data_IF_712936354846
#
_entry.id   IF_712936354846
#
_cell.length_a   1.000
_cell.length_b   1.000
_cell.length_c   1.000
_cell.angle_alpha   90.00
_cell.angle_beta   90.00
_cell.angle_gamma   90.00
#
_symmetry.space_group_name_H-M   'P 1'
#
loop_
_entity.id
_entity.type
_entity.pdbx_description
1 polymer ?
#
# COMPACT_ATOMS: atom_id res chain seq x y z
N UNK A 1 -2.24 -23.99 -2.24
CA UNK A 1 -3.30 -23.67 -2.76
C UNK A 1 -2.77 -21.82 -3.51
N UNK A 2 -4.01 -21.28 -4.38
CA UNK A 2 -3.47 -19.43 -4.81
C UNK A 2 -3.86 -18.84 -3.36
N UNK A 3 -3.15 -17.43 -3.98
CA UNK A 3 -3.94 -15.89 -3.14
C UNK A 3 -5.15 -15.79 -3.00
N UNK A 4 -5.68 -15.72 -1.68
CA UNK A 4 -6.83 -15.16 -1.75
C UNK A 4 -7.14 -14.12 -2.70
N UNK A 5 -5.74 -13.55 -3.51
CA UNK A 5 -6.55 -11.96 -3.71
C UNK A 5 -6.37 -12.07 -5.38
N UNK A 6 -5.77 -13.50 -6.03
CA UNK A 6 -4.84 -13.51 -7.11
C UNK A 6 -5.90 -13.38 -8.55
N UNK A 7 -7.68 -13.78 -8.01
CA UNK A 7 -8.43 -13.29 -8.58
C UNK A 7 -9.17 -12.00 -8.29
N UNK A 8 -9.32 -10.96 -7.67
CA UNK A 8 -9.43 -9.92 -7.45
C UNK A 8 -9.51 -9.02 -8.17
N UNK A 9 -10.34 -8.23 -8.95
CA UNK A 9 -10.56 -7.55 -9.86
C UNK A 9 -11.00 -5.86 -9.74
N UNK A 10 -10.98 -6.08 -8.43
CA UNK A 10 -12.43 -4.59 -7.34
C UNK A 10 -11.70 -4.54 -6.25
N UNK A 11 -10.95 -3.45 -6.07
CA UNK A 11 -10.24 -2.59 -4.93
C UNK A 11 -11.22 -1.91 -4.37
N UNK A 12 -12.05 -1.83 -3.50
CA UNK A 12 -13.11 -0.73 -2.92
C UNK A 12 -11.78 -0.25 -1.51
N UNK A 13 -11.76 0.92 -1.80
CA UNK A 13 -10.90 1.70 -0.64
C UNK A 13 -12.10 2.75 0.04
N UNK A 14 -12.58 3.01 1.47
CA UNK A 14 -13.17 3.67 1.97
C UNK A 14 -12.56 5.09 2.00
N UNK A 15 -13.57 6.13 1.91
CA UNK A 15 -12.49 7.19 1.68
C UNK A 15 -11.86 7.53 2.93
N UNK A 16 -12.09 7.16 4.22
CA UNK A 16 -11.37 7.18 5.42
C UNK A 16 -9.88 6.72 5.62
N UNK A 17 -10.32 5.40 4.46
CA UNK A 17 -8.61 4.79 4.63
C UNK A 17 -7.57 5.75 3.92
N UNK A 18 -8.34 6.71 2.76
CA UNK A 18 -7.44 7.76 2.06
C UNK A 18 -7.30 8.49 2.86
N UNK A 19 -7.93 9.32 3.68
CA UNK A 19 -7.74 10.26 4.43
C UNK A 19 -6.58 10.13 5.81
N UNK A 20 -6.81 8.48 6.74
CA UNK A 20 -5.62 8.49 7.72
C UNK A 20 -4.69 7.90 6.81
N UNK A 21 -4.24 7.46 5.57
CA UNK A 21 -3.45 7.01 4.59
C UNK A 21 -2.58 8.64 4.48
N UNK A 22 -3.58 9.48 4.03
CA UNK A 22 -2.45 10.89 3.81
C UNK A 22 -2.18 11.33 5.28
N UNK A 23 -2.91 11.66 6.22
CA UNK A 23 -2.75 11.68 7.54
C UNK A 23 -1.28 11.57 7.79
N UNK A 24 -0.87 10.26 7.56
CA UNK A 24 0.91 9.86 8.18
C UNK A 24 1.43 10.13 6.90
N UNK A 25 1.30 9.75 5.72
CA UNK A 25 2.29 10.06 4.67
C UNK A 25 2.86 11.85 4.30
N UNK A 26 1.60 12.88 4.74
CA UNK A 26 1.68 14.13 5.15
C UNK A 26 2.92 14.74 6.19
N UNK A 27 2.49 13.78 7.79
CA UNK A 27 3.56 13.96 8.79
C UNK A 27 5.10 13.45 8.61
N UNK A 28 5.20 12.65 7.47
CA UNK A 28 6.29 12.06 7.51
C UNK A 28 7.09 12.69 6.62
N UNK A 29 6.13 13.70 5.64
CA UNK A 29 6.58 14.54 4.35
C UNK A 29 6.74 16.09 5.08
N UNK A 30 6.19 16.62 6.01
CA UNK A 30 6.55 18.04 6.74
C UNK A 30 8.29 17.51 6.92
N UNK A 31 8.60 16.70 7.68
CA UNK A 31 9.95 16.32 8.16
C UNK A 31 11.00 16.00 6.99
N UNK A 32 10.29 16.02 5.68
CA UNK A 32 11.45 15.50 4.80
C UNK A 32 11.33 14.14 4.37
N UNK A 33 10.44 12.77 4.86
CA UNK A 33 10.95 11.71 4.88
C UNK A 33 9.45 10.84 4.12
N UNK A 34 10.28 9.81 3.58
CA UNK A 34 9.33 8.59 3.28
C UNK A 34 8.77 7.96 4.24
N UNK A 35 7.21 7.40 4.14
CA UNK A 35 6.78 6.68 5.17
C UNK A 35 5.85 5.54 4.29
N UNK A 36 5.57 4.48 4.92
CA UNK A 36 5.07 3.41 4.87
C UNK A 36 3.64 3.56 5.50
N UNK A 37 2.48 2.92 4.78
CA UNK A 37 1.19 3.04 5.20
C UNK A 37 0.75 1.32 4.83
N UNK A 38 0.18 0.62 5.34
CA UNK A 38 -0.25 -0.78 5.09
C UNK A 38 -1.69 -0.86 5.61
N UNK A 39 -2.58 -1.36 4.66
CA UNK A 39 -3.94 -1.66 4.41
C UNK A 39 -4.49 -3.31 4.51
N UNK A 40 -4.96 -3.73 5.44
CA UNK A 40 -5.42 -4.73 5.24
C UNK A 40 -6.88 -4.85 4.70
N UNK A 41 -7.42 -5.53 4.62
CA UNK A 41 -8.98 -5.94 3.32
C UNK A 41 -9.15 -7.29 3.67
N UNK A 42 -10.35 -7.61 3.46
CA UNK A 42 -11.66 -8.67 3.76
C UNK A 42 -11.94 -8.81 2.02
N UNK A 43 -11.53 -10.16 1.63
CA UNK A 43 -12.09 -10.40 0.37
C UNK A 43 -13.63 -11.44 0.33
N UNK A 44 -14.04 -10.68 -0.71
CA UNK A 44 -15.37 -10.84 -1.26
C UNK A 44 -15.95 -12.57 -1.21
N UNK A 45 -16.70 -13.07 -0.69
CA UNK A 45 -17.04 -14.22 -1.21
C UNK A 45 -16.85 -15.14 -2.35
N UNK A 46 -17.28 -14.50 -3.83
CA UNK A 46 -16.42 -14.87 -4.84
C UNK A 46 -15.37 -14.52 -5.27
N UNK A 47 -14.68 -13.81 -4.19
CA UNK A 47 -13.17 -13.72 -4.95
C UNK A 47 -13.03 -12.61 -5.59
N UNK A 48 -13.63 -11.74 -6.35
CA UNK A 48 -13.46 -11.03 -7.06
C UNK A 48 -13.27 -9.68 -6.51
N UNK A 49 -13.70 -9.40 -5.15
CA UNK A 49 -13.67 -7.71 -4.84
C UNK A 49 -12.77 -7.62 -3.66
N UNK A 50 -12.21 -6.68 -3.05
CA UNK A 50 -11.21 -6.73 -1.57
C UNK A 50 -12.15 -5.18 -1.43
N UNK A 51 -12.57 -5.42 -0.37
CA UNK A 51 -13.03 -4.21 0.71
C UNK A 51 -11.50 -3.97 1.93
N UNK A 52 -10.96 -2.54 1.89
CA UNK A 52 -9.96 -2.52 2.58
C UNK A 52 -10.26 -2.08 3.83
N UNK A 53 -9.91 -1.86 5.15
CA UNK A 53 -10.37 -1.71 5.94
C UNK A 53 -9.46 -1.11 7.09
N UNK A 54 -8.92 -1.93 7.50
CA UNK A 54 -7.85 -1.48 8.54
C UNK A 54 -6.58 -0.75 7.97
N UNK A 55 -5.99 0.47 7.97
CA UNK A 55 -4.91 1.54 7.66
C UNK A 55 -3.68 1.73 8.73
N UNK A 56 -2.75 1.02 8.49
CA UNK A 56 -1.60 1.32 9.81
C UNK A 56 -0.41 1.31 9.12
N UNK A 57 0.26 2.26 10.28
CA UNK A 57 1.75 2.82 9.99
C UNK A 57 2.36 1.85 11.12
N UNK A 58 3.03 0.49 10.14
CA UNK A 58 4.19 0.06 10.54
C UNK A 58 4.91 0.74 11.49
N UNK A 59 5.87 0.62 12.60
CA UNK A 59 6.99 0.81 13.27
C UNK A 59 8.40 0.65 12.00
N UNK A 60 8.60 2.01 11.98
CA UNK A 60 9.51 1.94 10.51
C UNK A 60 10.88 3.04 10.83
N UNK A 61 11.30 2.99 10.36
CA UNK A 61 12.74 3.84 10.18
C UNK A 61 12.99 4.97 9.12
N UNK A 62 13.45 5.66 8.80
CA UNK A 62 13.41 6.71 7.87
C UNK A 62 15.17 6.76 7.62
N UNK A 63 15.34 7.15 6.73
CA UNK A 63 16.73 6.97 6.51
C UNK A 63 17.39 8.24 5.04
N UNK A 64 17.91 8.79 5.41
CA UNK A 64 18.65 9.62 4.00
C UNK A 64 20.31 9.09 3.92
N UNK A 65 20.28 8.75 2.72
CA UNK A 65 21.49 8.18 2.01
C UNK A 65 21.74 9.06 0.62
N UNK A 66 23.08 8.45 0.38
CA UNK A 66 23.39 9.49 -1.31
C UNK A 66 23.00 9.40 -2.28
N UNK A 67 22.47 8.17 -2.33
CA UNK A 67 21.09 7.84 -3.51
C UNK A 67 19.77 8.46 -3.31
N UNK A 68 19.66 8.82 -2.14
CA UNK A 68 18.17 9.36 -1.75
C UNK A 68 17.68 8.74 -0.60
N UNK A 69 15.99 9.18 0.15
CA UNK A 69 15.31 8.46 0.53
C UNK A 69 15.21 6.68 0.67
N UNK A 70 15.22 6.65 2.38
CA UNK A 70 14.49 5.06 2.35
C UNK A 70 14.25 4.87 3.56
N UNK A 71 13.26 3.33 3.42
CA UNK A 71 11.94 3.81 4.87
C UNK A 71 12.27 2.13 4.87
N UNK A 72 12.65 1.52 6.02
CA UNK A 72 12.95 0.24 6.41
C UNK A 72 11.83 -0.30 7.78
N UNK A 73 11.26 -1.31 7.16
CA UNK A 73 10.24 -2.15 8.32
C UNK A 73 10.70 -3.64 8.75
N UNK A 74 10.58 -4.14 10.00
CA UNK A 74 11.64 -4.60 10.34
C UNK A 74 10.80 -5.88 10.11
N UNK A 75 11.35 -7.26 10.63
CA UNK A 75 10.25 -8.52 10.81
C UNK A 75 9.41 -8.52 12.04
N UNK A 76 10.08 -7.89 12.91
CA UNK A 76 8.98 -7.65 14.04
C UNK A 76 7.73 -7.36 13.92
N UNK A 77 8.16 -5.60 13.30
CA UNK A 77 7.02 -4.73 12.67
C UNK A 77 6.40 -5.58 11.79
N UNK A 78 6.23 -6.08 11.13
CA UNK A 78 5.44 -7.00 9.96
C UNK A 78 4.64 -8.34 10.84
N UNK A 79 5.37 -8.67 11.63
CA UNK A 79 4.91 -9.74 12.52
C UNK A 79 3.13 -9.39 13.44
N UNK A 80 3.91 -8.07 13.97
CA UNK A 80 2.90 -7.42 14.58
C UNK A 80 1.42 -6.66 14.02
N UNK A 81 1.95 -6.32 12.36
CA UNK A 81 0.92 -6.30 11.35
C UNK A 81 0.22 -7.44 11.05
N UNK A 82 0.52 -8.24 10.61
CA UNK A 82 0.13 -9.45 10.05
C UNK A 82 -1.19 -10.12 11.34
N UNK A 83 -0.75 -9.59 12.26
CA UNK A 83 -1.52 -10.39 13.58
C UNK A 83 -2.54 -9.72 13.85
N UNK A 84 -2.57 -7.84 13.73
CA UNK A 84 -3.84 -7.17 14.22
C UNK A 84 -4.43 -7.42 12.99
N UNK A 85 -4.06 -7.43 11.76
CA UNK A 85 -5.04 -8.16 10.32
C UNK A 85 -5.44 -9.26 10.33
N UNK A 86 -4.94 -10.45 11.32
CA UNK A 86 -5.65 -11.54 11.62
C UNK A 86 -7.04 -11.32 12.42
N UNK A 87 -6.33 -10.92 13.20
CA UNK A 87 -7.59 -10.68 14.46
C UNK A 87 -8.76 -10.07 14.17
N UNK A 88 -8.92 -9.36 12.89
CA UNK A 88 -9.35 -8.13 12.03
C UNK A 88 -10.90 -9.36 11.44
N UNK A 89 -9.77 -10.72 10.97
CA UNK A 89 -10.38 -11.32 9.72
C UNK A 89 -10.22 -10.77 8.51
N UNK A 90 -8.90 -10.20 8.49
CA UNK A 90 -8.45 -9.13 6.85
C UNK A 90 -6.81 -9.69 6.77
N UNK A 91 -6.42 -10.02 5.54
CA UNK A 91 -5.06 -10.08 5.18
C UNK A 91 -4.64 -8.83 4.90
N UNK A 92 -3.39 -8.88 4.61
CA UNK A 92 -2.24 -7.15 4.29
C UNK A 92 -2.56 -7.54 2.81
N UNK A 93 -3.08 -6.55 2.33
CA UNK A 93 -3.71 -6.86 0.85
C UNK A 93 -2.95 -5.23 -0.12
N UNK A 94 -2.17 -4.56 0.82
CA UNK A 94 -2.00 -3.32 0.52
C UNK A 94 -0.68 -2.76 1.03
N UNK A 95 0.26 -2.09 0.24
CA UNK A 95 1.18 -1.34 1.01
C UNK A 95 0.82 0.07 0.13
N UNK A 96 1.38 1.12 0.92
CA UNK A 96 1.51 2.78 0.05
C UNK A 96 2.21 3.35 0.85
N UNK A 97 3.53 3.87 0.00
CA UNK A 97 4.21 4.60 0.14
C UNK A 97 4.26 5.79 0.00
N UNK A 98 5.00 6.84 -0.02
CA UNK A 98 5.57 8.19 -0.56
C UNK A 98 6.64 8.78 -1.04
N UNK A 99 6.34 9.54 -1.99
CA UNK A 99 8.17 9.68 -2.86
C UNK A 99 7.90 11.19 -2.68
N UNK A 100 8.80 11.74 -2.47
CA UNK A 100 9.43 13.21 -2.14
C UNK A 100 8.41 14.33 -3.75
N UNK A 101 9.04 13.03 -5.17
CA UNK A 101 8.49 13.97 -6.15
C UNK A 101 7.22 12.74 -7.15
N UNK A 102 8.23 12.54 -8.17
CA UNK A 102 6.80 11.67 -8.99
C UNK A 102 6.40 10.23 -8.59
N UNK A 103 5.38 9.91 -8.95
CA UNK A 103 4.48 8.87 -8.23
C UNK A 103 6.08 7.35 -9.62
N UNK A 104 6.23 6.50 -8.84
CA UNK A 104 6.94 5.49 -9.39
C UNK A 104 7.46 4.33 -8.73
N UNK A 105 7.50 2.84 -9.18
CA UNK A 105 8.62 1.89 -8.27
C UNK A 105 9.49 1.77 -8.34
N UNK A 106 10.67 1.97 -7.12
CA UNK A 106 11.80 2.56 -7.52
C UNK A 106 12.61 0.91 -7.28
N UNK A 107 13.53 0.61 -7.41
CA UNK A 107 14.40 -0.81 -7.24
C UNK A 107 14.34 -1.11 -5.78
N UNK A 108 14.17 -0.36 -4.88
CA UNK A 108 14.41 -0.03 -3.72
C UNK A 108 12.80 -1.19 -3.37
N UNK A 109 12.14 -0.34 -4.00
CA UNK A 109 10.93 -0.45 -3.78
C UNK A 109 10.26 -1.98 -4.15
N UNK A 110 10.54 -2.72 -4.85
CA UNK A 110 11.03 -4.07 -5.78
C UNK A 110 11.30 -5.03 -5.07
N UNK A 111 12.84 -4.37 -3.82
CA UNK A 111 13.84 -5.69 -3.70
C UNK A 111 12.79 -5.57 -2.01
N UNK A 112 11.85 -4.70 -0.83
CA UNK A 112 11.62 -4.83 0.46
C UNK A 112 9.97 -4.41 0.10
N UNK A 113 9.62 -5.95 -0.27
CA UNK A 113 7.98 -5.86 -0.21
C UNK A 113 7.04 -5.86 1.19
N UNK A 114 6.30 -5.08 1.28
CA UNK A 114 5.86 -5.49 2.35
C UNK A 114 4.44 -6.45 2.86
N UNK A 115 3.91 -6.68 1.49
CA UNK A 115 2.93 -7.37 1.09
C UNK A 115 3.55 -8.29 0.47
N UNK A 116 2.86 -9.46 0.22
CA UNK A 116 3.78 -10.60 -0.10
C UNK A 116 3.07 -12.01 -0.92
N UNK A 117 1.55 -11.26 -1.11
CA UNK A 117 0.61 -12.09 -1.33
C UNK A 117 0.13 -11.68 -3.02
N UNK A 118 0.45 -12.86 -3.83
CA UNK A 118 -0.19 -12.22 -5.49
C UNK A 118 -1.69 -11.44 -5.41
N UNK A 119 -1.60 -10.48 -5.61
CA UNK A 119 -2.76 -9.57 -6.34
C UNK A 119 -2.88 -8.78 -5.20
N UNK A 120 -1.93 -8.98 -4.31
CA UNK A 120 -1.73 -7.25 -3.36
C UNK A 120 -1.64 -6.35 -4.23
N UNK A 121 -2.14 -4.71 -3.47
CA UNK A 121 -1.41 -3.51 -4.32
C UNK A 121 -0.19 -3.08 -3.32
N UNK A 122 0.63 -2.03 -4.37
CA UNK A 122 1.56 -1.41 -4.03
C UNK A 122 1.48 0.13 -4.56
N UNK A 123 0.82 0.98 -3.92
CA UNK A 123 0.60 2.36 -4.22
C UNK A 123 1.41 3.40 -3.95
N UNK A 124 2.41 4.55 -4.81
CA UNK A 124 2.94 5.29 -4.56
C UNK A 124 2.34 6.48 -4.88
N UNK A 125 2.23 7.52 -3.69
CA UNK A 125 1.80 8.55 -3.60
C UNK A 125 3.34 9.91 -3.75
N UNK A 126 2.88 10.53 -4.51
CA UNK A 126 3.54 11.70 -5.29
C UNK A 126 3.78 13.14 -3.77
N UNK A 127 5.16 13.75 -4.14
CA UNK A 127 5.20 15.19 -3.40
C UNK A 127 4.28 15.16 -2.13
N UNK A 128 4.87 14.05 -1.75
CA UNK A 128 5.17 13.81 0.06
C UNK A 128 3.70 14.00 0.40
N UNK A 129 2.51 13.57 -0.69
CA UNK A 129 0.86 13.20 -0.14
C UNK A 129 0.81 14.50 -0.05
N UNK A 130 1.12 15.73 -0.77
CA UNK A 130 0.85 16.97 -0.57
C UNK A 130 -0.58 17.35 -1.28
N UNK A 131 -1.54 16.03 -2.22
CA UNK A 131 -2.32 16.69 -3.06
C UNK A 131 -3.73 16.20 -2.47
N UNK A 132 -4.84 16.51 -2.91
CA UNK A 132 -6.35 15.86 -2.10
C UNK A 132 -6.72 14.78 -2.21
N UNK A 133 -7.13 13.87 -0.85
CA UNK A 133 -7.47 12.71 -0.90
C UNK A 133 -8.11 11.97 -1.99
N UNK A 134 -8.84 12.94 -3.08
CA UNK A 134 -9.24 12.33 -4.48
C UNK A 134 -8.38 12.68 -5.62
N UNK A 135 -7.34 13.19 -5.58
CA UNK A 135 -6.58 13.13 -7.02
C UNK A 135 -5.92 11.74 -6.67
N UNK A 136 -6.51 10.62 -6.79
CA UNK A 136 -5.51 9.12 -6.88
C UNK A 136 -5.07 8.85 -8.36
N UNK A 137 -5.82 9.55 -8.87
CA UNK A 137 -5.60 9.54 -10.56
C UNK A 137 -3.93 9.72 -10.70
N UNK A 138 -3.09 10.82 -9.94
CA UNK A 138 -1.90 11.31 -9.67
C UNK A 138 -0.45 9.98 -9.38
N UNK A 139 -1.24 9.26 -8.90
CA UNK A 139 -0.64 8.07 -7.86
C UNK A 139 -0.34 6.91 -8.76
N UNK A 140 0.78 6.00 -8.44
CA UNK A 140 0.94 5.17 -9.27
C UNK A 140 0.64 3.80 -8.64
N UNK A 141 -0.21 2.67 -9.24
CA UNK A 141 -0.79 1.85 -8.70
C UNK A 141 -0.21 0.66 -9.06
N UNK A 142 0.40 -0.24 -8.47
CA UNK A 142 0.68 -1.70 -9.10
C UNK A 142 0.01 -2.81 -8.65
N UNK A 143 -0.09 -3.94 -8.56
CA UNK A 143 -0.36 -5.20 -8.44
C UNK A 143 1.38 -6.12 -8.44
N UNK A 144 1.14 -7.08 -7.40
CA UNK A 144 2.12 -8.04 -6.80
C UNK A 144 1.31 -9.37 -8.10
N UNK A 145 1.77 -9.72 -9.11
CA UNK A 145 1.53 -10.93 -10.01
C UNK A 145 2.32 -12.23 -9.90
N UNK A 146 3.83 -11.79 -9.35
CA UNK A 146 4.59 -13.31 -8.94
C UNK A 146 5.21 -12.87 -7.54
N UNK A 147 6.61 -13.78 -7.24
CA UNK A 147 6.81 -13.54 -6.06
C UNK A 147 7.85 -12.62 -6.59
N UNK A 148 7.86 -11.06 -6.06
CA UNK A 148 8.73 -10.42 -6.44
C UNK A 148 8.37 -9.19 -7.60
N UNK A 149 7.32 -9.80 -8.05
CA UNK A 149 6.98 -9.18 -9.60
C UNK A 149 6.13 -8.32 -9.65
N UNK A 150 5.86 -7.09 -9.95
CA UNK A 150 4.86 -5.74 -9.96
C UNK A 150 4.74 -5.70 -11.44
N UNK A 151 3.49 -5.74 -11.39
CA UNK A 151 2.89 -4.93 -12.75
C UNK A 151 1.93 -4.16 -12.69
N UNK A 152 1.80 -2.89 -13.16
CA UNK A 152 1.08 -1.93 -13.55
C UNK A 152 -0.70 -1.90 -13.43
N UNK A 153 -1.91 -1.44 -12.87
CA UNK A 153 -2.81 -2.35 -12.99
C UNK A 153 -3.36 -1.91 -14.35
N UNK A 154 -4.19 -2.40 -14.83
CA UNK A 154 -4.79 -3.11 -16.35
C UNK A 154 -6.22 -2.10 -16.10
N UNK A 155 -6.76 -2.65 -17.26
CA UNK A 155 -8.36 -1.86 -17.47
C UNK A 155 -9.24 -2.53 -16.79
N UNK A 156 -9.10 -4.35 -16.67
CA UNK A 156 -9.36 -4.93 -15.89
C UNK A 156 -9.77 -4.62 -14.37
N UNK A 157 -8.67 -3.94 -13.90
CA UNK A 157 -8.57 -3.42 -12.43
C UNK A 157 -9.32 -2.39 -12.19
N UNK A 158 -9.68 -2.75 -11.58
CA UNK A 158 -10.89 -0.80 -10.92
C UNK A 158 -10.44 -0.65 -9.50
N UNK A 159 -10.30 0.01 -9.20
CA UNK A 159 -10.63 0.99 -8.09
C UNK A 159 -11.35 2.16 -7.77
N UNK A 160 -11.77 1.90 -6.78
CA UNK A 160 -13.88 2.59 -6.31
C UNK A 160 -13.12 3.24 -5.40
N UNK A 161 -13.31 4.02 -4.87
CA UNK A 161 -13.31 4.61 -3.60
C UNK A 161 -15.21 4.89 -3.41
N UNK A 162 -15.44 5.01 -1.98
CA UNK A 162 -16.13 4.08 -1.24
C UNK A 162 -16.81 4.81 0.12
N UNK A 163 -17.76 4.86 0.22
CA UNK A 163 -18.39 5.93 1.03
C UNK A 163 -18.01 7.36 1.10
#
# INVERSE_FOLDING_TARGET
MGSPLAAVTRFRIPRQALTDTLAVLRDAGREGHEAFVVWGGRVSDDQTAVTFGTVMAPPQTAHKTRDGLLVTVDGDALFTVNRVMYSRGEILAGQVHSHPTGAYHSGTDDHYPLVTLAGALSVVVPDFAANAPDDIGSWAWYRLVAAGDWAQLTRADRVEIVG
#
